data_IF_108388239444
#
_entry.id   IF_108388239444
#
_cell.length_a   1.000
_cell.length_b   1.000
_cell.length_c   1.000
_cell.angle_alpha   90.00
_cell.angle_beta   90.00
_cell.angle_gamma   90.00
#
_symmetry.space_group_name_H-M   'P 1'
#
loop_
_entity.id
_entity.type
_entity.pdbx_description
1 polymer ?
#
# COMPACT_ATOMS: atom_id res chain seq x y z
N UNK A 1 -10.39 -3.65 -17.33
CA UNK A 1 -9.54 -2.13 -17.04
C UNK A 1 -9.05 -2.36 -15.80
N UNK A 2 -10.47 -1.97 -14.93
CA UNK A 2 -10.78 -1.60 -13.79
C UNK A 2 -10.41 -2.93 -12.91
N UNK A 3 -11.77 -4.07 -13.35
CA UNK A 3 -12.24 -5.51 -12.76
C UNK A 3 -11.01 -5.97 -12.69
N UNK A 4 -9.70 -5.93 -13.73
CA UNK A 4 -8.54 -6.65 -13.79
C UNK A 4 -7.57 -6.00 -12.71
N UNK A 5 -7.52 -5.30 -12.87
CA UNK A 5 -6.60 -4.26 -11.78
C UNK A 5 -6.99 -4.50 -10.64
N UNK A 6 -8.11 -4.43 -9.90
CA UNK A 6 -8.32 -4.48 -8.53
C UNK A 6 -8.29 -6.16 -8.11
N UNK A 7 -8.58 -6.64 -9.07
CA UNK A 7 -8.50 -8.65 -8.84
C UNK A 7 -6.63 -8.73 -8.59
N UNK A 8 -6.38 -8.30 -9.55
CA UNK A 8 -4.09 -8.28 -10.05
C UNK A 8 -3.52 -7.92 -8.61
N UNK A 9 -4.32 -6.61 -8.10
CA UNK A 9 -3.88 -5.76 -6.99
C UNK A 9 -3.96 -6.83 -5.60
N UNK A 10 -5.49 -7.05 -5.39
CA UNK A 10 -5.29 -8.25 -4.10
C UNK A 10 -5.20 -9.15 -4.46
N UNK A 11 -4.50 -10.00 -5.37
CA UNK A 11 -4.36 -10.89 -5.94
C UNK A 11 -2.56 -11.02 -5.29
N UNK A 12 -1.58 -10.45 -5.89
CA UNK A 12 -0.30 -9.70 -5.26
C UNK A 12 -0.47 -9.39 -4.11
N UNK A 13 -0.80 -8.67 -3.41
CA UNK A 13 -1.23 -8.07 -1.87
C UNK A 13 -1.49 -9.42 -1.12
N UNK A 14 -2.03 -10.71 -1.45
CA UNK A 14 -2.31 -11.65 -0.80
C UNK A 14 -1.60 -12.91 -0.86
N UNK A 15 -0.87 -13.20 -2.47
CA UNK A 15 0.11 -14.14 -2.33
C UNK A 15 1.24 -13.42 -1.33
N UNK A 16 1.39 -12.46 -1.44
CA UNK A 16 2.97 -11.80 -1.08
C UNK A 16 2.66 -11.51 0.68
N UNK A 17 1.45 -11.91 0.93
CA UNK A 17 1.22 -11.62 2.83
C UNK A 17 1.21 -13.01 3.18
N UNK A 18 1.34 -14.36 1.79
CA UNK A 18 1.33 -15.55 2.34
C UNK A 18 2.38 -15.53 1.98
N UNK A 19 3.52 -15.14 1.56
CA UNK A 19 4.67 -15.62 1.72
C UNK A 19 5.37 -16.05 0.57
N UNK A 20 4.83 -15.76 -0.70
CA UNK A 20 4.54 -16.05 -2.29
C UNK A 20 5.39 -15.27 -2.21
N UNK A 21 6.81 -15.57 -3.27
CA UNK A 21 7.86 -14.03 -3.13
C UNK A 21 7.74 -14.45 -5.18
N UNK A 22 6.87 -15.19 -5.67
CA UNK A 22 6.86 -15.61 -6.72
C UNK A 22 5.53 -15.67 -7.43
N UNK A 23 5.28 -14.99 -8.00
CA UNK A 23 3.22 -15.04 -8.28
C UNK A 23 3.44 -15.44 -9.82
N UNK A 24 3.32 -17.02 -9.31
CA UNK A 24 3.33 -18.07 -10.63
C UNK A 24 1.45 -18.11 -11.02
N UNK A 25 0.79 -18.26 -10.72
CA UNK A 25 -0.70 -17.89 -10.58
C UNK A 25 -1.08 -16.33 -10.94
N UNK A 26 -1.36 -16.42 -11.90
CA UNK A 26 -2.32 -14.84 -12.26
C UNK A 26 -3.97 -14.96 -12.11
N UNK A 27 -4.47 -13.62 -11.76
CA UNK A 27 -5.82 -14.05 -11.32
C UNK A 27 -6.21 -14.36 -12.40
N UNK A 28 -7.37 -15.66 -12.45
CA UNK A 28 -8.19 -16.43 -12.94
C UNK A 28 -8.68 -15.43 -13.78
N UNK A 29 -9.57 -15.92 -14.87
CA UNK A 29 -10.55 -15.27 -15.50
C UNK A 29 -11.97 -15.63 -15.16
N UNK A 30 -12.36 -15.16 -13.73
CA UNK A 30 -13.71 -14.80 -13.38
C UNK A 30 -14.66 -13.93 -13.51
N UNK A 31 -15.54 -13.74 -13.51
CA UNK A 31 -16.10 -12.09 -13.34
C UNK A 31 -16.14 -12.35 -12.28
N UNK A 32 -17.26 -12.64 -11.61
CA UNK A 32 -17.89 -12.58 -9.99
C UNK A 32 -16.62 -12.45 -9.23
N UNK A 33 -15.52 -12.95 -9.03
CA UNK A 33 -14.13 -12.68 -8.32
C UNK A 33 -13.91 -11.62 -8.61
N UNK A 34 -13.41 -10.93 -9.70
CA UNK A 34 -13.10 -9.88 -10.59
C UNK A 34 -13.95 -8.90 -9.83
N UNK A 35 -15.14 -8.98 -10.13
CA UNK A 35 -16.59 -7.59 -9.34
C UNK A 35 -16.01 -8.05 -7.74
N UNK A 36 -16.33 -8.96 -7.12
CA UNK A 36 -15.72 -9.33 -5.55
C UNK A 36 -14.91 -8.34 -5.28
N UNK A 37 -13.55 -8.74 -5.94
CA UNK A 37 -12.26 -7.82 -5.34
C UNK A 37 -12.48 -6.30 -6.34
N UNK A 38 -13.52 -5.60 -6.76
CA UNK A 38 -13.57 -4.72 -7.21
C UNK A 38 -14.62 -3.90 -6.24
N UNK A 39 -15.36 -4.96 -5.44
CA UNK A 39 -16.13 -4.23 -4.51
C UNK A 39 -15.22 -4.06 -3.12
N UNK A 40 -14.33 -5.21 -2.57
CA UNK A 40 -13.51 -4.63 -2.01
C UNK A 40 -12.40 -3.27 -1.75
N UNK A 41 -12.10 -3.49 -3.11
CA UNK A 41 -10.80 -2.41 -3.43
C UNK A 41 -11.94 -1.29 -2.78
N UNK A 42 -13.35 -1.10 -3.25
CA UNK A 42 -14.04 0.29 -3.45
C UNK A 42 -14.46 0.25 -1.84
N UNK A 43 -14.64 -0.40 -1.56
CA UNK A 43 -15.31 -0.45 -0.24
C UNK A 43 -14.10 -0.03 0.77
N UNK A 44 -12.92 -0.64 1.20
CA UNK A 44 -11.52 0.14 1.40
C UNK A 44 -11.28 1.24 0.92
N UNK A 45 -11.33 2.01 0.06
CA UNK A 45 -11.17 3.23 -0.30
C UNK A 45 -12.16 4.33 0.41
N UNK A 46 -13.08 3.94 0.18
CA UNK A 46 -13.94 4.48 0.69
C UNK A 46 -14.32 4.84 2.45
N UNK A 47 -13.79 4.10 3.48
CA UNK A 47 -13.50 3.95 4.50
C UNK A 47 -12.14 4.81 4.48
N UNK A 48 -11.22 4.48 3.28
CA UNK A 48 -9.60 5.11 4.35
C UNK A 48 -9.51 6.44 3.44
N UNK A 49 -10.57 6.96 2.82
CA UNK A 49 -10.96 8.51 2.77
C UNK A 49 -11.13 9.34 3.63
N UNK A 50 -11.82 8.85 5.14
CA UNK A 50 -12.20 9.39 5.73
C UNK A 50 -11.06 10.36 6.53
N UNK A 51 -9.77 9.76 7.09
CA UNK A 51 -8.63 10.68 7.19
C UNK A 51 -8.19 11.49 6.40
N UNK A 52 -8.17 11.23 4.86
CA UNK A 52 -8.11 12.81 4.23
C UNK A 52 -8.85 13.70 4.10
N UNK A 53 -10.42 12.94 4.63
CA UNK A 53 -11.38 14.12 4.32
C UNK A 53 -11.51 15.55 4.71
N UNK A 54 -10.58 15.87 6.07
CA UNK A 54 -10.18 17.21 6.17
C UNK A 54 -9.46 18.28 5.53
N UNK A 55 -8.46 17.72 5.07
CA UNK A 55 -7.51 18.06 3.90
C UNK A 55 -8.14 18.64 2.18
N UNK A 56 -9.00 17.44 1.95
CA UNK A 56 -9.72 17.28 0.86
C UNK A 56 -10.62 18.29 1.00
N UNK A 57 -11.67 18.81 2.02
CA UNK A 57 -12.92 19.75 2.51
C UNK A 57 -11.96 21.21 2.20
N UNK A 58 -10.65 21.14 3.36
CA UNK A 58 -9.89 22.46 3.23
C UNK A 58 -9.73 23.02 1.83
N UNK A 59 -9.04 22.45 0.98
CA UNK A 59 -8.41 22.42 -0.34
C UNK A 59 -9.58 22.90 -1.50
N UNK A 60 -10.75 22.33 -0.72
CA UNK A 60 -11.87 22.36 -1.79
C UNK A 60 -12.43 24.05 -1.66
N UNK A 61 -12.33 24.44 -0.53
CA UNK A 61 -12.86 25.61 0.35
C UNK A 61 -11.73 26.52 -0.23
N UNK A 62 -10.35 26.18 -0.04
CA UNK A 62 -9.43 27.28 -0.29
C UNK A 62 -8.78 27.54 -1.59
N UNK A 63 -8.86 26.34 -2.85
CA UNK A 63 -7.98 26.42 -3.93
C UNK A 63 -9.14 26.19 -4.79
N UNK A 64 -8.91 27.39 -5.37
CA UNK A 64 -10.11 27.40 -6.88
C UNK A 64 -9.54 26.65 -8.07
N UNK A 65 -8.37 26.16 -8.20
CA UNK A 65 -8.10 25.37 -9.08
C UNK A 65 -7.83 23.68 -9.09
N UNK A 66 -8.65 23.24 -9.59
CA UNK A 66 -9.13 21.84 -9.41
C UNK A 66 -7.67 20.45 -9.68
N UNK A 67 -7.15 21.65 -10.95
CA UNK A 67 -5.61 20.99 -11.13
C UNK A 67 -4.14 21.22 -10.45
N UNK A 68 -4.72 21.53 -9.06
CA UNK A 68 -4.33 21.94 -8.44
C UNK A 68 -2.90 20.73 -7.79
N UNK A 69 -1.65 20.94 -7.53
CA UNK A 69 -0.92 20.09 -7.15
C UNK A 69 -0.89 19.37 -5.88
N UNK A 70 -1.85 20.58 -5.08
CA UNK A 70 -2.20 20.40 -3.81
C UNK A 70 -2.81 19.44 -3.27
N UNK A 71 -3.63 19.08 -4.35
CA UNK A 71 -4.39 17.50 -4.21
C UNK A 71 -3.53 16.07 -4.27
N UNK A 72 -2.19 16.26 -3.33
CA UNK A 72 -1.13 15.21 -3.34
C UNK A 72 -1.18 15.21 -2.27
N UNK A 73 -1.87 16.15 -1.55
CA UNK A 73 -1.72 15.48 0.52
C UNK A 73 -2.60 15.10 0.91
N UNK A 74 -3.95 14.72 0.20
CA UNK A 74 -5.44 13.95 0.62
C UNK A 74 -5.12 12.58 0.20
N UNK A 75 -4.53 13.02 -1.35
CA UNK A 75 -4.28 11.56 -1.99
C UNK A 75 -3.21 10.73 -1.40
N UNK A 76 -2.24 10.87 -0.72
CA UNK A 76 -0.98 10.14 0.05
C UNK A 76 -1.31 9.80 1.10
N UNK A 77 -2.36 10.95 1.66
CA UNK A 77 -2.74 10.40 3.16
C UNK A 77 -4.06 8.83 2.64
N UNK A 78 -4.54 9.56 1.90
CA UNK A 78 -5.89 8.29 1.41
C UNK A 78 -5.23 7.05 0.67
N UNK A 79 -4.00 6.88 0.21
CA UNK A 79 -3.81 5.90 -0.39
C UNK A 79 -2.20 4.83 1.02
N UNK A 80 -2.26 5.69 2.07
CA UNK A 80 -1.27 5.30 3.40
C UNK A 80 -2.46 4.27 3.51
N UNK A 81 -3.59 5.41 4.57
CA UNK A 81 -4.69 4.98 5.19
C UNK A 81 -5.15 3.76 4.48
N UNK A 82 -5.69 3.80 2.98
CA UNK A 82 -6.17 2.43 2.12
C UNK A 82 -5.04 1.01 2.74
N UNK A 83 -4.22 0.98 3.01
CA UNK A 83 -3.15 0.25 2.83
C UNK A 83 -3.50 -0.58 4.41
N UNK A 84 -3.54 0.30 5.25
CA UNK A 84 -3.87 -0.04 6.60
C UNK A 84 -5.65 -1.03 6.48
N UNK A 85 -6.47 -0.13 5.74
CA UNK A 85 -7.97 -0.83 5.40
C UNK A 85 -8.03 -2.32 4.66
N UNK A 86 -7.29 -2.23 4.12
CA UNK A 86 -6.87 -3.45 3.24
C UNK A 86 -6.59 -4.75 4.10
N UNK A 87 -5.57 -4.14 4.78
CA UNK A 87 -5.20 -5.39 5.47
C UNK A 87 -5.82 -5.78 6.75
N UNK A 88 -6.52 -4.88 7.35
CA UNK A 88 -7.97 -4.89 8.45
C UNK A 88 -9.06 -5.77 7.68
N UNK A 89 -9.39 -5.35 6.44
CA UNK A 89 -10.40 -6.44 5.70
C UNK A 89 -10.19 -7.14 5.48
N UNK A 90 -8.57 -7.75 4.80
CA UNK A 90 -8.38 -9.16 4.61
C UNK A 90 -8.02 -9.90 6.40
N UNK A 91 -7.26 -9.18 7.30
CA UNK A 91 -7.14 -10.22 8.23
C UNK A 91 -8.20 -10.75 9.17
N UNK A 92 -9.52 -9.53 8.81
CA UNK A 92 -11.11 -9.85 9.84
C UNK A 92 -11.72 -10.93 8.78
N UNK A 93 -11.47 -11.25 7.26
CA UNK A 93 -12.29 -11.51 6.42
C UNK A 93 -13.73 -10.96 6.11
N UNK A 94 -13.65 -9.39 6.93
CA UNK A 94 -14.68 -8.69 6.74
C UNK A 94 -14.56 -7.17 6.05
N UNK A 95 -15.59 -6.82 4.95
CA UNK A 95 -15.46 -5.87 4.86
C UNK A 95 -16.21 -4.69 5.53
N UNK A 96 -17.15 -5.19 6.63
CA UNK A 96 -17.28 -4.27 6.99
C UNK A 96 -16.37 -3.56 8.85
N UNK A 97 -15.39 -4.48 8.42
CA UNK A 97 -14.18 -4.59 10.13
C UNK A 97 -12.87 -3.49 8.61
N UNK A 98 -13.06 -2.07 8.81
CA UNK A 98 -11.94 -1.12 8.24
C UNK A 98 -10.53 -1.30 8.96
N UNK A 99 -10.84 -1.29 10.03
CA UNK A 99 -9.95 -0.82 11.13
C UNK A 99 -10.06 -2.53 12.22
N UNK A 100 -8.86 -3.00 12.29
CA UNK A 100 -8.76 -3.93 13.33
C UNK A 100 -7.95 -3.23 14.81
N UNK A 101 -8.37 -3.52 15.78
CA UNK A 101 -7.56 -3.23 17.04
C UNK A 101 -6.19 -4.72 17.44
N UNK A 102 -6.61 -5.97 16.56
CA UNK A 102 -5.36 -6.42 16.69
C UNK A 102 -4.12 -6.41 15.79
N UNK A 103 -4.52 -5.79 14.18
CA UNK A 103 -4.26 -5.62 13.30
C UNK A 103 -2.94 -4.00 14.11
N UNK A 104 -3.81 -3.34 14.88
CA UNK A 104 -3.16 -2.11 15.06
C UNK A 104 -1.83 -2.49 16.43
N UNK A 105 -2.05 -3.29 16.81
CA UNK A 105 -1.48 -3.58 17.69
C UNK A 105 -0.18 -4.65 17.30
N UNK A 106 -0.40 -5.20 16.44
CA UNK A 106 0.43 -6.42 16.03
C UNK A 106 1.48 -4.85 14.95
N UNK A 107 1.15 -3.94 14.07
CA UNK A 107 1.99 -3.04 13.52
C UNK A 107 2.59 -2.25 14.49
N UNK A 108 1.97 -1.34 15.91
CA UNK A 108 2.71 -0.90 16.93
C UNK A 108 4.06 -1.67 17.66
N UNK A 109 3.86 -3.03 17.08
CA UNK A 109 5.22 -4.21 17.83
C UNK A 109 5.72 -4.03 16.76
N UNK A 110 5.67 -3.80 15.82
CA UNK A 110 6.81 -3.89 14.93
C UNK A 110 6.88 -2.08 14.11
N UNK A 111 7.44 -1.23 14.95
CA UNK A 111 8.02 0.24 14.00
C UNK A 111 8.94 0.05 13.32
N UNK A 112 9.71 -0.80 13.07
CA UNK A 112 10.64 -0.89 12.23
C UNK A 112 10.32 -1.45 10.67
N UNK A 113 9.13 -2.29 10.67
CA UNK A 113 8.32 -2.95 9.48
C UNK A 113 7.27 -1.75 9.10
N UNK A 114 6.82 -1.22 9.88
CA UNK A 114 5.96 0.20 9.99
C UNK A 114 6.91 1.29 8.55
N UNK A 115 8.29 1.19 9.83
CA UNK A 115 8.91 2.28 8.96
C UNK A 115 9.19 2.25 7.28
N UNK A 116 9.87 0.63 7.01
CA UNK A 116 10.11 0.29 6.07
C UNK A 116 8.90 0.63 5.45
N UNK A 117 7.62 0.25 5.15
CA UNK A 117 6.88 0.08 4.58
C UNK A 117 6.32 1.51 4.19
N UNK A 118 6.43 2.30 4.67
CA UNK A 118 6.24 3.92 5.03
C UNK A 118 7.33 4.56 3.73
N UNK A 119 8.60 4.24 4.39
CA UNK A 119 9.65 4.68 3.30
C UNK A 119 9.38 4.42 1.78
N UNK A 120 8.40 2.99 1.78
CA UNK A 120 8.12 3.20 0.13
C UNK A 120 6.50 3.23 -0.37
N UNK A 121 5.73 3.47 0.47
CA UNK A 121 4.60 3.67 0.49
C UNK A 121 4.18 4.49 0.25
N UNK A 122 5.16 6.11 0.62
CA UNK A 122 5.33 7.28 0.28
C UNK A 122 5.67 7.71 -0.78
N UNK A 123 6.49 7.45 -1.33
CA UNK A 123 6.79 7.67 -2.61
C UNK A 123 6.17 6.79 -3.98
N UNK A 124 5.84 5.92 -3.71
CA UNK A 124 4.60 4.62 -4.76
C UNK A 124 3.55 5.85 -4.50
N UNK A 125 2.84 6.41 -3.83
CA UNK A 125 1.48 7.33 -3.45
C UNK A 125 2.06 8.38 -4.09
N UNK A 126 3.13 9.56 -4.10
CA UNK A 126 3.44 10.25 -4.98
C UNK A 126 3.60 10.27 -6.14
N UNK A 127 4.28 8.69 -6.75
CA UNK A 127 4.06 8.78 -7.53
C UNK A 127 2.21 8.27 -8.83
N UNK A 128 1.80 7.79 -7.96
CA UNK A 128 0.73 7.10 -8.18
C UNK A 128 -0.35 8.19 -8.81
N UNK A 129 -0.21 9.81 -7.78
CA UNK A 129 -0.83 10.93 -7.92
C UNK A 129 -0.53 11.28 -9.12
N UNK A 130 1.36 11.49 -9.62
CA UNK A 130 1.66 12.38 -10.59
C UNK A 130 1.32 11.55 -11.63
N UNK A 131 1.05 9.85 -12.06
CA UNK A 131 0.83 8.85 -13.14
C UNK A 131 -0.67 9.43 -13.30
N UNK A 132 -1.30 9.18 -12.41
CA UNK A 132 -2.98 9.67 -12.60
C UNK A 132 -3.45 11.20 -12.92
N UNK A 133 -2.62 11.77 -12.45
CA UNK A 133 -3.02 13.71 -12.62
C UNK A 133 -2.09 13.67 -14.42
N UNK A 134 -1.10 13.07 -14.98
CA UNK A 134 -0.48 12.46 -16.38
C UNK A 134 -1.54 12.23 -17.21
N UNK A 135 -2.58 11.00 -16.55
CA UNK A 135 -3.74 10.13 -17.36
C UNK A 135 -5.02 11.47 -17.80
N UNK A 136 -4.73 12.37 -16.97
CA UNK A 136 -6.23 13.00 -16.76
C UNK A 136 -5.89 14.65 -17.22
N UNK A 137 -4.90 15.11 -17.27
CA UNK A 137 -4.44 16.57 -16.96
C UNK A 137 -4.29 16.71 -19.03
N UNK A 138 -5.41 17.65 -18.74
CA UNK A 138 -5.23 17.91 -20.72
C UNK A 138 -4.56 19.09 -22.10
N UNK A 139 -3.68 19.76 -20.26
CA UNK A 139 -2.70 20.28 -21.13
C UNK A 139 -1.55 20.18 -21.10
N UNK A 140 -1.31 19.01 -20.56
CA UNK A 140 -0.18 17.94 -20.65
C UNK A 140 -0.24 17.75 -22.36
N UNK A 141 -1.15 16.94 -22.18
CA UNK A 141 -1.82 16.33 -23.50
C UNK A 141 -1.87 16.86 -24.95
N UNK A 142 -1.67 18.57 -24.90
CA UNK A 142 -2.07 18.91 -26.43
C UNK A 142 -1.57 18.71 -27.74
N UNK A 143 -0.46 17.77 -27.70
CA UNK A 143 -0.01 17.50 -28.89
C UNK A 143 -0.05 15.97 -28.68
N UNK A 144 -0.08 15.06 -27.46
CA UNK A 144 0.44 13.88 -27.97
C UNK A 144 -0.79 12.96 -26.65
N UNK A 145 -1.85 13.78 -27.08
CA UNK A 145 -2.91 13.08 -25.81
C UNK A 145 -2.72 11.54 -25.85
N UNK A 146 -3.06 10.71 -26.49
CA UNK A 146 -2.80 9.04 -26.98
C UNK A 146 -1.66 8.66 -25.95
N UNK A 147 -0.77 9.07 -26.08
CA UNK A 147 0.42 8.64 -25.44
C UNK A 147 0.66 9.00 -24.48
N UNK A 148 0.66 10.17 -23.74
CA UNK A 148 0.43 10.42 -22.35
C UNK A 148 -0.02 9.84 -21.74
N UNK A 149 -1.39 9.51 -21.93
CA UNK A 149 -2.50 8.76 -21.42
C UNK A 149 -2.40 7.07 -21.20
N UNK A 150 -2.24 6.76 -21.89
CA UNK A 150 -0.81 5.30 -22.12
C UNK A 150 -0.05 4.71 -21.47
N UNK A 151 0.98 5.91 -21.35
CA UNK A 151 2.19 5.98 -20.14
C UNK A 151 1.19 5.84 -18.94
N UNK A 152 0.52 6.79 -18.67
CA UNK A 152 0.06 7.19 -17.31
C UNK A 152 -0.45 6.11 -16.99
N UNK A 153 -1.38 5.43 -17.24
CA UNK A 153 -2.20 4.43 -17.10
C UNK A 153 -1.56 3.54 -16.95
N UNK A 154 0.33 3.17 -17.47
CA UNK A 154 0.40 2.29 -17.31
C UNK A 154 1.38 1.93 -16.35
N UNK A 155 1.91 3.46 -16.47
CA UNK A 155 2.94 3.54 -15.10
C UNK A 155 2.17 3.71 -13.83
N UNK A 156 0.75 3.87 -13.53
CA UNK A 156 0.17 4.15 -12.69
C UNK A 156 -0.21 2.35 -12.27
N UNK A 157 -0.55 1.82 -12.85
CA UNK A 157 -0.60 0.51 -13.04
C UNK A 157 0.63 -0.91 -12.54
N UNK A 158 1.57 -0.20 -13.06
CA UNK A 158 2.67 -0.94 -12.74
C UNK A 158 3.18 -0.12 -11.03
N UNK A 159 3.49 0.93 -10.46
CA UNK A 159 2.91 1.37 -9.43
C UNK A 159 2.25 0.86 -8.38
N UNK A 160 0.55 0.76 -9.37
CA UNK A 160 -0.26 -0.07 -7.89
C UNK A 160 0.28 -1.20 -7.56
N UNK A 161 1.04 -1.72 -8.32
CA UNK A 161 1.26 -3.76 -8.42
C UNK A 161 2.67 -3.20 -7.42
N UNK A 162 3.98 -2.85 -7.18
CA UNK A 162 4.78 -2.51 -6.39
C UNK A 162 3.80 -1.89 -5.21
N UNK A 163 3.03 -1.54 -4.99
CA UNK A 163 2.14 -1.19 -3.61
C UNK A 163 1.48 -2.16 -3.05
N UNK A 164 1.07 -2.71 -3.89
CA UNK A 164 0.47 -4.13 -3.47
C UNK A 164 1.09 -5.23 -2.83
N UNK A 165 2.82 -5.14 -3.20
CA UNK A 165 3.53 -6.18 -3.41
C UNK A 165 3.96 -4.94 -1.68
N UNK A 166 4.44 -4.05 -1.68
CA UNK A 166 5.08 -3.63 -0.51
C UNK A 166 4.01 -3.65 0.88
N UNK A 167 3.07 -3.38 0.53
CA UNK A 167 1.41 -4.18 0.84
C UNK A 167 1.60 -5.29 1.80
N UNK A 168 1.71 -6.38 0.80
CA UNK A 168 1.83 -7.40 1.36
C UNK A 168 2.80 -7.81 1.90
N UNK A 169 4.15 -7.28 1.65
CA UNK A 169 5.14 -7.48 2.76
C UNK A 169 4.92 -7.14 4.19
N UNK A 170 4.72 -5.72 4.19
CA UNK A 170 4.26 -5.45 5.52
C UNK A 170 2.93 -6.58 6.39
N UNK A 171 2.14 -7.11 5.61
CA UNK A 171 1.52 -7.81 5.96
C UNK A 171 1.71 -9.21 6.51
N UNK A 172 2.30 -9.71 5.70
CA UNK A 172 3.75 -11.03 6.16
C UNK A 172 4.70 -10.64 7.16
N UNK A 173 5.19 -9.77 7.07
CA UNK A 173 6.09 -9.32 8.46
C UNK A 173 4.90 -9.00 9.81
N UNK A 174 4.07 -8.56 9.98
CA UNK A 174 3.21 -8.77 10.73
C UNK A 174 2.44 -9.53 11.84
N UNK A 175 2.49 -10.86 10.77
CA UNK A 175 1.80 -11.93 10.76
C UNK A 175 2.94 -13.26 11.44
N UNK A 176 3.92 -12.97 11.39
CA UNK A 176 4.78 -13.77 11.88
C UNK A 176 5.79 -13.53 12.69
N UNK A 177 5.10 -13.84 14.30
CA UNK A 177 6.40 -13.13 15.37
C UNK A 177 7.87 -14.32 15.09
N UNK A 178 8.45 -14.92 14.49
CA UNK A 178 9.51 -16.21 13.95
C UNK A 178 10.42 -16.19 13.33
N UNK A 179 10.03 -15.37 12.26
CA UNK A 179 10.85 -14.99 11.07
C UNK A 179 12.48 -14.08 11.29
N UNK A 180 11.91 -12.75 11.87
CA UNK A 180 12.94 -12.13 12.01
C UNK A 180 13.90 -12.67 12.56
N UNK A 181 14.48 -12.97 13.28
CA UNK A 181 16.41 -13.51 13.86
C UNK A 181 16.33 -14.53 12.24
N UNK A 182 15.70 -15.05 11.63
CA UNK A 182 16.11 -15.90 10.91
C UNK A 182 16.86 -14.76 9.67
N UNK A 183 16.58 -13.49 9.38
CA UNK A 183 16.91 -12.63 8.06
C UNK A 183 17.77 -11.56 8.46
N UNK A 184 18.00 -11.39 10.00
CA UNK A 184 18.92 -10.68 10.24
C UNK A 184 20.29 -10.86 11.16
N UNK A 185 20.80 -12.04 11.00
CA UNK A 185 21.52 -12.13 11.64
C UNK A 185 22.69 -11.34 12.46
N UNK A 186 23.51 -10.45 11.59
CA UNK A 186 24.49 -9.71 12.34
C UNK A 186 23.59 -8.48 13.42
N UNK A 187 22.64 -8.51 13.62
CA UNK A 187 22.02 -7.54 14.75
C UNK A 187 21.90 -8.19 16.03
N UNK A 188 21.86 -9.57 16.21
CA UNK A 188 22.01 -10.58 17.25
C UNK A 188 23.38 -10.51 17.99
N UNK A 189 24.18 -10.34 17.20
CA UNK A 189 26.06 -9.87 17.57
C UNK A 189 26.69 -8.86 18.07
N UNK A 190 25.75 -7.85 17.81
CA UNK A 190 25.69 -6.22 18.15
C UNK A 190 25.39 -5.65 19.54
N UNK A 191 24.42 -6.29 20.05
CA UNK A 191 23.63 -6.38 21.26
C UNK A 191 24.26 -6.98 22.79
N UNK A 192 25.00 -7.76 22.49
CA UNK A 192 25.66 -8.84 23.82
C UNK A 192 26.46 -7.77 24.43
N UNK A 193 26.31 -7.23 25.19
CA UNK A 193 27.68 -6.97 26.40
C UNK A 193 28.87 -7.50 26.63
N UNK A 194 30.13 -7.49 25.94
CA UNK A 194 30.97 -8.42 25.82
C UNK A 194 31.44 -8.43 27.85
N UNK A 195 31.05 -9.14 28.61
CA UNK A 195 30.94 -9.58 29.43
C UNK A 195 32.67 -10.40 29.66
N UNK A 196 33.39 -9.87 29.55
CA UNK A 196 35.00 -10.21 29.52
C UNK A 196 35.47 -9.55 30.78
N UNK A 197 34.63 -10.87 32.05
CA UNK A 197 35.32 -10.92 33.15
C UNK A 197 36.70 -12.31 33.30
N UNK A 198 37.57 -11.74 33.34
CA UNK A 198 38.70 -11.91 33.53
C UNK A 198 38.78 -12.70 34.98
N UNK A 199 38.93 -13.48 35.21
CA UNK A 199 38.99 -14.09 36.70
C UNK A 199 39.26 -15.32 37.01
N UNK A 200 40.15 -15.80 37.50
CA UNK A 200 41.12 -16.98 37.83
C UNK A 200 41.78 -17.73 36.88
N UNK A 201 43.05 -17.95 36.90
CA UNK A 201 44.08 -18.49 38.29
C UNK A 201 45.41 -17.83 38.48
#
# INVERSE_FOLDING_TARGET
>A
GLLLLASTFIVICRETAAGDLELIDWPPIDLMEWLSNLFFVAVAALFSYIPALPFALLFIFTIDDPGSYWWIVPTVIHLITFSFVVMSMMSSGSMTRPISGELIKAIANRPGELSRFLAYAFPFSILMFVFSYMAIDHEFAKEYKVWTYFFGCLLFTMTSFLFARNLGLMAFYVAKPEDYVAFNPDKSEQDTPSSTEESSD
#
